data_IF_747404060395
#
_entry.id   IF_747404060395
#
_cell.length_a   1.000
_cell.length_b   1.000
_cell.length_c   1.000
_cell.angle_alpha   90.00
_cell.angle_beta   90.00
_cell.angle_gamma   90.00
#
_symmetry.space_group_name_H-M   'P 1'
#
loop_
_entity.id
_entity.type
_entity.pdbx_description
1 polymer ?
#
# COMPACT_ATOMS: atom_id res chain seq x y z
N UNK A 1 -58.00 -38.77 43.03
CA UNK A 1 -59.25 -39.15 41.96
C UNK A 1 -58.74 -38.86 40.69
N UNK A 2 -58.11 -39.89 40.29
CA UNK A 2 -58.09 -40.60 38.61
C UNK A 2 -57.05 -40.25 38.32
N UNK A 3 -55.72 -41.34 37.99
CA UNK A 3 -55.69 -42.33 36.74
C UNK A 3 -54.76 -41.97 36.10
N UNK A 4 -53.33 -42.69 36.01
CA UNK A 4 -53.25 -44.05 35.38
C UNK A 4 -53.16 -45.29 34.37
N UNK A 5 -53.01 -43.96 33.35
CA UNK A 5 -52.81 -44.61 32.13
C UNK A 5 -52.27 -43.76 30.71
N UNK A 6 -50.66 -43.67 30.90
CA UNK A 6 -50.03 -45.02 30.15
C UNK A 6 -48.42 -44.99 30.92
N UNK A 7 -48.17 -45.70 31.62
CA UNK A 7 -47.32 -46.58 31.57
C UNK A 7 -46.58 -47.07 30.32
N UNK A 8 -45.33 -46.93 29.89
CA UNK A 8 -44.84 -47.00 28.64
C UNK A 8 -43.44 -46.00 28.12
N UNK A 9 -42.40 -47.38 28.80
CA UNK A 9 -41.15 -46.92 28.61
C UNK A 9 -40.19 -45.47 29.05
N UNK A 10 -39.44 -45.26 29.56
CA UNK A 10 -37.68 -44.98 29.97
C UNK A 10 -36.85 -45.74 30.85
N UNK A 11 -36.56 -47.03 30.66
CA UNK A 11 -35.47 -47.64 31.89
C UNK A 11 -34.25 -46.67 31.80
N UNK A 12 -33.68 -45.97 33.25
CA UNK A 12 -32.51 -46.15 33.20
C UNK A 12 -31.89 -45.42 32.15
N UNK A 13 -30.88 -44.19 32.29
CA UNK A 13 -29.70 -43.89 32.48
C UNK A 13 -29.39 -43.02 33.17
N UNK A 14 -28.49 -43.34 34.47
CA UNK A 14 -27.77 -42.93 35.23
C UNK A 14 -26.23 -41.91 34.44
N UNK A 15 -26.36 -41.02 35.34
CA UNK A 15 -25.37 -40.24 34.48
C UNK A 15 -23.80 -40.14 34.59
N UNK A 16 -23.19 -39.93 32.91
CA UNK A 16 -21.67 -40.11 33.00
C UNK A 16 -21.40 -39.28 33.24
N UNK A 17 -19.92 -39.00 34.44
CA UNK A 17 -19.47 -37.85 34.32
C UNK A 17 -18.26 -37.63 32.82
N UNK A 18 -18.33 -36.48 31.82
CA UNK A 18 -17.93 -36.71 30.95
C UNK A 18 -16.42 -37.20 31.35
N UNK A 19 -15.59 -37.86 29.89
CA UNK A 19 -14.44 -38.69 30.30
C UNK A 19 -13.36 -38.03 30.11
N UNK A 20 -12.41 -37.92 30.25
CA UNK A 20 -10.98 -37.16 30.44
C UNK A 20 -10.42 -37.12 29.37
N UNK A 21 -10.97 -37.75 28.27
CA UNK A 21 -10.20 -37.54 26.58
C UNK A 21 -11.35 -36.70 26.20
N UNK A 22 -12.54 -36.31 26.07
CA UNK A 22 -13.02 -34.74 25.72
C UNK A 22 -12.55 -34.07 26.19
N UNK A 23 -12.16 -34.12 27.33
CA UNK A 23 -11.56 -32.82 27.68
C UNK A 23 -9.98 -32.06 27.08
N UNK A 24 -9.73 -33.56 25.97
CA UNK A 24 -8.33 -33.23 25.95
C UNK A 24 -8.32 -32.85 24.38
N UNK A 25 -9.50 -33.37 23.48
CA UNK A 25 -9.97 -33.25 22.06
C UNK A 25 -10.18 -31.43 22.28
N UNK A 26 -11.10 -31.10 23.16
CA UNK A 26 -11.03 -29.65 23.10
C UNK A 26 -10.01 -28.44 22.90
N UNK A 27 -8.95 -29.13 23.93
CA UNK A 27 -7.31 -28.25 24.33
C UNK A 27 -6.67 -28.41 22.77
N UNK A 28 -6.73 -29.51 22.46
CA UNK A 28 -6.20 -29.51 21.01
C UNK A 28 -5.97 -28.67 19.57
N UNK A 29 -6.93 -28.45 19.20
CA UNK A 29 -7.50 -27.13 18.99
C UNK A 29 -7.80 -25.66 19.04
N UNK A 30 -7.09 -25.25 20.21
CA UNK A 30 -7.35 -24.08 20.75
C UNK A 30 -5.51 -23.57 20.58
N UNK A 31 -4.69 -24.27 20.45
CA UNK A 31 -3.41 -23.66 20.06
C UNK A 31 -3.23 -23.39 18.93
N UNK A 32 -3.43 -24.52 17.64
CA UNK A 32 -3.67 -23.18 16.19
C UNK A 32 -4.87 -22.54 16.08
N UNK A 33 -5.60 -22.21 16.82
CA UNK A 33 -6.50 -20.94 16.40
C UNK A 33 -5.83 -19.66 17.52
N UNK A 34 -5.05 -20.03 18.74
CA UNK A 34 -4.26 -18.62 19.08
C UNK A 34 -3.58 -18.63 18.80
N UNK A 35 -2.50 -19.22 18.23
CA UNK A 35 -1.22 -19.23 16.80
C UNK A 35 -1.87 -18.42 15.61
N UNK A 36 -2.50 -18.62 14.96
CA UNK A 36 -3.43 -18.12 14.11
C UNK A 36 -3.93 -16.41 14.22
N UNK A 37 -4.58 -16.59 15.77
CA UNK A 37 -5.05 -15.14 15.93
C UNK A 37 -3.87 -14.40 16.38
N UNK A 38 -2.90 -14.67 16.51
CA UNK A 38 -1.75 -13.89 17.37
C UNK A 38 -0.78 -13.62 15.64
N UNK A 39 -0.94 -14.35 14.80
CA UNK A 39 -0.48 -13.88 13.39
C UNK A 39 -1.10 -12.62 13.10
N UNK A 40 -2.10 -12.90 12.95
CA UNK A 40 -3.75 -11.87 12.29
C UNK A 40 -3.67 -10.51 13.49
N UNK A 41 -2.46 -10.73 14.59
CA UNK A 41 -2.33 -9.35 15.00
C UNK A 41 -0.96 -8.82 14.59
N UNK A 42 -0.05 -9.45 14.23
CA UNK A 42 1.12 -9.04 13.72
C UNK A 42 1.44 -8.59 11.91
N UNK A 43 0.64 -9.51 10.90
CA UNK A 43 0.75 -9.19 9.94
C UNK A 43 -0.59 -8.59 9.47
N UNK A 44 -0.91 -7.78 8.38
CA UNK A 44 -1.98 -7.86 7.28
C UNK A 44 -2.25 -8.52 6.76
N UNK A 45 -3.64 -9.36 6.44
CA UNK A 45 -3.81 -10.41 5.73
C UNK A 45 -4.44 -9.96 4.54
N UNK A 46 -4.19 -8.92 3.89
CA UNK A 46 -4.90 -8.15 2.61
C UNK A 46 -3.28 -8.57 1.36
N UNK A 47 -3.37 -9.35 0.78
CA UNK A 47 -2.76 -9.27 -0.54
C UNK A 47 -2.54 -8.24 -1.11
N UNK A 48 -3.95 -7.71 -1.50
CA UNK A 48 -3.73 -6.41 -2.53
C UNK A 48 -3.43 -5.09 -1.36
N UNK A 49 -3.11 -5.65 -0.42
CA UNK A 49 -3.36 -3.93 0.48
C UNK A 49 -1.76 -4.16 -0.06
N UNK A 50 -1.08 -5.17 0.20
CA UNK A 50 0.54 -5.33 0.08
C UNK A 50 1.27 -4.54 -1.02
N UNK A 51 0.16 -5.11 -2.06
CA UNK A 51 0.68 -5.22 -3.69
C UNK A 51 0.73 -3.24 -3.69
N UNK A 52 -0.59 -2.57 -3.59
CA UNK A 52 -1.06 -1.51 -3.85
C UNK A 52 0.12 -0.77 -2.60
N UNK A 53 0.78 -1.06 -1.55
CA UNK A 53 1.60 0.23 -0.75
C UNK A 53 3.03 -0.60 -1.03
N UNK A 54 3.56 -0.84 -1.81
CA UNK A 54 4.76 -1.94 -2.41
C UNK A 54 4.76 -1.49 -3.76
N UNK A 55 4.22 -1.61 -5.03
CA UNK A 55 4.79 -1.83 -6.05
C UNK A 55 5.17 -0.17 -6.33
N UNK A 56 4.62 0.91 -6.07
CA UNK A 56 5.40 2.68 -6.60
C UNK A 56 6.50 2.09 -6.39
N UNK A 57 6.78 1.86 -4.31
CA UNK A 57 8.38 2.07 -3.95
C UNK A 57 9.49 1.01 -4.89
N UNK A 58 9.06 -0.20 -5.29
CA UNK A 58 9.18 -1.02 -6.01
C UNK A 58 9.43 -0.60 -7.15
N UNK A 59 9.32 -0.37 -8.50
CA UNK A 59 8.84 0.55 -9.34
C UNK A 59 9.91 1.34 -9.30
N UNK A 60 10.05 2.46 -8.21
CA UNK A 60 10.95 3.75 -8.28
C UNK A 60 12.40 3.07 -7.95
N UNK A 61 12.43 1.73 -7.37
CA UNK A 61 13.69 1.30 -6.86
C UNK A 61 14.45 0.57 -8.40
N UNK A 62 13.80 0.02 -8.94
CA UNK A 62 14.30 -0.42 -10.68
C UNK A 62 14.13 0.29 -11.59
N UNK A 63 13.49 1.63 -11.95
CA UNK A 63 13.38 3.01 -12.60
C UNK A 63 14.47 3.53 -12.31
N UNK A 64 14.71 3.92 -11.03
CA UNK A 64 16.19 4.99 -10.69
C UNK A 64 17.48 3.66 -10.41
N UNK A 65 17.52 2.79 -10.38
CA UNK A 65 18.09 1.47 -10.53
C UNK A 65 18.58 0.93 -9.01
N UNK A 66 18.69 -0.26 -8.88
CA UNK A 66 18.86 -0.79 -7.26
C UNK A 66 20.21 -0.35 -6.68
N UNK A 67 20.39 0.21 -5.53
CA UNK A 67 20.97 0.97 -4.45
C UNK A 67 20.83 0.28 -2.55
N UNK A 68 22.20 -0.20 -2.45
CA UNK A 68 21.42 -0.40 -0.74
C UNK A 68 21.03 0.16 0.14
N UNK A 69 20.89 1.71 -0.38
CA UNK A 69 20.01 2.64 0.42
C UNK A 69 18.79 2.68 0.39
N UNK A 70 18.38 2.47 -1.05
CA UNK A 70 16.66 2.45 -1.88
C UNK A 70 16.47 0.44 -1.35
N UNK A 71 17.21 -0.33 -1.02
CA UNK A 71 16.92 -1.60 -0.54
C UNK A 71 16.42 -1.35 0.97
N UNK A 72 17.04 -0.35 2.00
CA UNK A 72 17.44 -0.70 3.03
C UNK A 72 15.65 0.57 3.03
N UNK A 73 15.65 1.74 2.11
CA UNK A 73 14.29 2.91 2.07
C UNK A 73 12.98 1.42 1.66
N UNK A 74 12.80 0.10 1.36
CA UNK A 74 11.97 -0.29 1.00
C UNK A 74 11.88 -1.47 1.95
N UNK A 75 12.86 -1.45 3.50
CA UNK A 75 12.31 -2.44 4.59
C UNK A 75 11.90 -1.58 5.44
N UNK A 76 12.58 -0.25 5.47
CA UNK A 76 11.52 0.74 6.59
C UNK A 76 10.44 1.33 5.59
N UNK A 77 10.04 0.96 4.43
CA UNK A 77 8.65 1.32 4.28
C UNK A 77 7.79 0.11 4.72
N UNK A 78 8.22 -1.50 4.48
CA UNK A 78 7.38 -2.41 4.53
C UNK A 78 6.97 -2.63 6.28
N UNK A 79 8.40 -1.79 7.02
CA UNK A 79 7.84 -1.58 8.72
C UNK A 79 7.21 -0.78 8.94
N UNK A 80 6.93 0.59 8.01
CA UNK A 80 6.10 1.47 8.43
C UNK A 80 4.95 1.30 7.77
N UNK A 81 4.23 0.06 7.31
CA UNK A 81 3.20 -0.06 6.64
C UNK A 81 2.79 -0.87 7.84
N UNK A 82 3.30 -1.78 8.36
CA UNK A 82 3.07 -3.19 9.26
C UNK A 82 3.17 -2.25 10.80
N UNK A 83 3.98 -1.08 10.81
CA UNK A 83 3.17 0.01 11.96
C UNK A 83 2.06 0.89 12.10
N UNK A 84 1.68 0.99 10.66
CA UNK A 84 0.57 1.56 10.62
C UNK A 84 -0.66 1.04 11.04
N UNK A 85 -0.51 -0.37 11.10
CA UNK A 85 -1.46 -1.39 10.76
C UNK A 85 -2.06 -1.81 12.35
N UNK A 86 -0.62 -1.98 12.65
CA UNK A 86 -0.33 -2.23 14.34
C UNK A 86 -0.60 -1.14 15.36
N UNK A 87 -0.10 -0.04 14.97
CA UNK A 87 -0.30 1.32 15.74
C UNK A 87 -1.77 1.95 16.00
N UNK A 88 -2.85 1.91 14.38
CA UNK A 88 -3.80 1.99 14.29
C UNK A 88 -4.96 1.50 15.52
N UNK A 89 -4.82 0.25 15.68
CA UNK A 89 -5.10 -1.18 16.48
C UNK A 89 -4.94 -0.30 18.15
N UNK A 90 -4.04 -0.26 18.27
CA UNK A 90 -3.45 0.18 19.95
C UNK A 90 -3.98 1.50 19.87
N UNK A 91 -3.91 2.28 19.10
CA UNK A 91 -4.46 3.67 19.63
C UNK A 91 -6.26 3.91 19.78
N UNK A 92 -6.85 3.11 18.71
CA UNK A 92 -8.33 2.49 18.73
C UNK A 92 -8.68 1.37 19.86
N UNK A 93 -7.80 1.08 20.23
CA UNK A 93 -7.68 0.07 21.52
C UNK A 93 -7.46 0.95 23.08
N UNK A 94 -7.16 2.32 22.96
CA UNK A 94 -7.15 3.46 24.15
C UNK A 94 -5.64 3.28 24.78
N UNK A 95 -4.84 2.48 23.78
CA UNK A 95 -3.57 2.38 24.36
C UNK A 95 -3.70 0.75 25.20
N UNK A 96 -4.56 -0.22 24.74
CA UNK A 96 -4.28 -1.34 25.66
C UNK A 96 -3.10 -2.33 25.64
N UNK A 97 -2.41 -2.41 26.69
CA UNK A 97 -1.65 -3.33 26.89
C UNK A 97 -1.34 -4.89 25.90
N UNK A 98 -2.34 -5.27 25.84
CA UNK A 98 -2.55 -6.47 24.55
C UNK A 98 -1.88 -6.14 23.06
N UNK A 99 -1.88 -5.06 23.09
CA UNK A 99 -1.69 -5.06 21.41
C UNK A 99 -0.42 -3.45 21.27
N UNK A 100 0.08 -3.13 22.50
CA UNK A 100 1.00 -2.27 22.11
C UNK A 100 2.54 -3.44 21.80
N UNK A 101 2.37 -4.49 22.42
CA UNK A 101 3.91 -5.32 21.95
C UNK A 101 4.56 -5.35 20.50
N UNK A 102 2.94 -5.58 19.83
CA UNK A 102 3.48 -5.55 18.10
C UNK A 102 3.87 -4.07 17.50
N UNK A 103 2.79 -3.50 17.90
CA UNK A 103 3.28 -1.58 18.22
C UNK A 103 4.48 -0.85 17.91
N UNK A 104 5.02 -1.08 19.19
CA UNK A 104 5.92 -0.59 19.65
C UNK A 104 7.17 -1.68 18.94
N UNK A 105 7.12 -3.15 18.56
CA UNK A 105 8.32 -3.25 17.69
C UNK A 105 8.13 -2.93 16.31
N UNK A 106 7.12 -2.95 15.62
CA UNK A 106 7.22 -2.71 14.42
C UNK A 106 7.95 -0.96 14.52
N UNK A 107 6.97 0.04 15.33
CA UNK A 107 7.80 1.27 15.66
C UNK A 107 8.89 1.38 15.79
N UNK A 108 9.90 1.12 16.70
CA UNK A 108 11.42 0.76 16.74
C UNK A 108 11.62 0.10 15.83
N UNK A 109 11.34 -0.74 14.75
CA UNK A 109 12.03 -1.24 13.56
C UNK A 109 12.01 -0.26 12.50
N UNK A 110 11.05 0.36 12.45
CA UNK A 110 10.88 1.76 11.44
C UNK A 110 11.31 2.60 12.10
N UNK A 111 11.83 3.01 13.33
CA UNK A 111 12.60 4.34 14.18
C UNK A 111 14.18 3.61 13.57
N UNK A 112 14.73 2.72 13.82
CA UNK A 112 15.96 1.75 13.85
C UNK A 112 16.05 2.12 12.32
N UNK A 113 15.73 1.84 11.31
CA UNK A 113 15.62 1.57 9.97
C UNK A 113 15.45 3.06 8.92
N UNK A 114 14.93 3.43 9.70
CA UNK A 114 14.77 5.14 9.31
C UNK A 114 15.85 5.98 9.56
N UNK A 115 16.52 5.23 10.87
CA UNK A 115 17.65 6.59 11.61
C UNK A 115 18.99 6.15 10.96
N UNK A 116 18.90 5.02 10.30
CA UNK A 116 19.99 4.31 9.80
C UNK A 116 20.25 5.28 8.28
N UNK A 117 19.08 5.12 7.47
CA UNK A 117 18.56 5.66 6.07
C UNK A 117 18.75 7.18 6.61
N UNK A 118 18.84 8.20 7.31
CA UNK A 118 18.47 9.66 7.68
C UNK A 118 20.40 9.70 8.18
N UNK A 119 20.81 9.13 8.67
CA UNK A 119 22.19 9.17 8.62
C UNK A 119 23.01 8.78 6.97
N UNK A 120 22.72 7.82 6.41
CA UNK A 120 23.15 7.63 5.25
C UNK A 120 23.31 8.90 4.08
N UNK A 121 21.70 9.65 4.46
CA UNK A 121 21.20 10.16 3.34
C UNK A 121 20.22 11.27 4.11
N UNK A 122 21.21 12.45 5.02
CA UNK A 122 20.13 13.01 5.40
C UNK A 122 19.50 14.10 4.79
N UNK A 123 19.75 14.12 3.45
CA UNK A 123 18.52 14.74 2.23
C UNK A 123 17.33 14.43 2.54
N UNK A 124 16.84 13.16 2.81
CA UNK A 124 15.66 12.79 2.81
C UNK A 124 14.83 13.63 3.99
N UNK A 125 15.79 14.30 4.65
CA UNK A 125 14.80 15.13 5.75
C UNK A 125 14.01 16.14 4.94
N UNK A 126 14.17 16.62 3.49
CA UNK A 126 13.52 17.30 2.95
C UNK A 126 11.96 16.54 3.15
N UNK A 127 11.60 15.45 2.79
CA UNK A 127 10.01 14.91 2.90
C UNK A 127 9.69 14.37 4.32
N UNK A 128 9.99 14.99 5.44
CA UNK A 128 9.62 15.10 6.70
C UNK A 128 8.30 15.41 7.06
N UNK A 129 8.21 16.62 6.39
CA UNK A 129 7.01 17.36 6.81
C UNK A 129 5.90 16.98 5.91
N UNK A 130 6.21 16.31 4.38
CA UNK A 130 4.89 15.51 3.56
C UNK A 130 4.65 14.61 4.93
N UNK A 131 5.40 13.54 5.21
CA UNK A 131 5.27 12.50 5.74
C UNK A 131 4.86 12.27 7.18
N UNK A 132 4.88 13.50 7.73
CA UNK A 132 4.87 14.12 9.11
C UNK A 132 3.20 14.44 8.93
N UNK A 133 2.45 15.00 8.46
CA UNK A 133 1.54 15.66 7.92
C UNK A 133 0.52 14.28 6.79
N UNK A 134 0.92 13.71 6.17
CA UNK A 134 0.47 12.43 6.05
C UNK A 134 0.29 11.57 6.95
N UNK A 135 1.11 11.12 7.85
CA UNK A 135 0.89 10.33 9.46
C UNK A 135 0.19 11.01 10.12
N UNK A 136 -0.12 12.40 10.33
CA UNK A 136 -0.81 13.11 11.66
C UNK A 136 -1.88 12.96 10.89
N UNK A 137 -2.32 12.97 9.88
CA UNK A 137 -3.85 12.35 9.13
C UNK A 137 -4.02 11.18 9.21
N UNK A 138 -3.30 10.15 8.52
CA UNK A 138 -3.82 8.85 9.02
C UNK A 138 -4.36 8.32 10.37
N UNK A 139 -3.36 8.45 11.19
CA UNK A 139 -3.57 8.57 12.58
C UNK A 139 -4.87 9.41 13.46
N UNK A 140 -5.28 10.06 12.79
CA UNK A 140 -6.26 10.91 13.22
C UNK A 140 -7.48 10.21 12.63
N UNK A 141 -7.33 9.67 11.29
CA UNK A 141 -8.92 8.99 10.64
C UNK A 141 -8.70 7.69 11.75
N UNK A 142 -7.52 7.13 11.80
CA UNK A 142 -7.75 6.06 12.81
C UNK A 142 -8.54 6.23 14.12
N UNK A 143 -7.89 7.98 15.03
CA UNK A 143 -8.58 7.97 16.05
C UNK A 143 -10.10 8.08 16.11
N UNK A 144 -10.49 8.65 14.94
CA UNK A 144 -11.55 9.36 14.41
C UNK A 144 -12.58 7.87 14.21
N UNK A 145 -11.77 6.57 13.63
CA UNK A 145 -12.79 5.52 13.35
C UNK A 145 -12.75 5.75 11.80
N UNK A 146 -12.59 6.61 11.35
CA UNK A 146 -12.49 6.65 10.16
C UNK A 146 -12.02 6.25 8.91
N UNK A 147 -10.97 5.22 9.62
CA UNK A 147 -9.76 4.65 8.57
C UNK A 147 -9.98 3.79 7.72
N UNK A 148 -11.38 4.05 7.21
CA UNK A 148 -12.19 3.57 5.59
C UNK A 148 -12.68 4.59 4.99
N UNK A 149 -12.12 5.93 5.46
CA UNK A 149 -12.75 7.54 4.57
C UNK A 149 -11.88 7.58 3.43
N UNK A 150 -12.56 8.21 2.38
CA UNK A 150 -12.25 8.54 1.17
C UNK A 150 -10.99 9.28 0.97
N UNK A 151 -10.76 10.25 2.11
CA UNK A 151 -9.92 10.72 2.50
C UNK A 151 -8.30 10.19 3.03
N UNK A 152 -8.80 9.09 4.29
CA UNK A 152 -7.26 8.42 4.23
C UNK A 152 -6.97 7.05 3.20
N UNK A 153 -8.05 7.04 2.37
CA UNK A 153 -7.59 6.02 1.49
C UNK A 153 -6.69 6.81 0.66
N UNK A 154 -7.08 8.20 0.12
CA UNK A 154 -6.00 8.99 -0.44
C UNK A 154 -4.52 9.36 0.42
N UNK A 155 -4.82 9.64 1.14
CA UNK A 155 -3.52 10.09 2.28
C UNK A 155 -2.30 9.06 1.84
N UNK A 156 -2.95 7.34 2.13
CA UNK A 156 -1.92 6.54 1.97
C UNK A 156 -1.67 6.03 0.28
N UNK A 157 -2.91 6.28 -0.71
CA UNK A 157 -2.18 6.58 -2.11
C UNK A 157 -0.94 7.39 -2.51
N UNK A 158 -1.30 8.92 -1.85
CA UNK A 158 0.22 9.79 -1.99
C UNK A 158 0.94 9.43 -1.05
N UNK A 159 1.37 8.36 -0.02
CA UNK A 159 1.90 8.60 0.48
C UNK A 159 3.13 7.38 -0.37
N UNK A 160 2.37 5.98 -0.57
CA UNK A 160 3.05 5.09 -1.88
C UNK A 160 3.08 5.90 -2.65
N UNK A 161 2.38 6.55 -3.89
CA UNK A 161 3.17 7.08 -4.68
C UNK A 161 4.70 7.82 -4.36
N UNK A 162 4.41 8.53 -3.66
CA UNK A 162 5.63 9.70 -2.85
C UNK A 162 6.66 8.81 -3.00
N UNK A 163 6.78 7.61 -2.55
CA UNK A 163 7.83 7.21 -1.87
C UNK A 163 8.44 6.38 -3.93
N UNK A 164 7.61 6.19 -4.55
CA UNK A 164 8.22 6.07 -5.93
C UNK A 164 8.99 6.93 -6.47
N UNK A 165 8.54 8.28 -5.97
CA UNK A 165 9.60 9.32 -6.69
C UNK A 165 10.63 9.56 -6.21
N UNK A 166 10.30 9.45 -4.69
CA UNK A 166 11.73 9.31 -3.58
C UNK A 166 13.09 8.04 -4.12
N UNK A 167 12.04 6.84 -4.43
CA UNK A 167 12.74 5.84 -4.68
C UNK A 167 13.90 5.51 -6.37
N UNK A 168 13.43 6.36 -6.78
CA UNK A 168 13.78 6.67 -8.00
C UNK A 168 15.15 8.12 -7.77
N UNK A 169 14.93 8.72 -7.23
CA UNK A 169 15.65 9.85 -6.49
C UNK A 169 16.90 9.16 -6.30
N UNK A 170 16.80 8.60 -5.29
CA UNK A 170 17.79 7.64 -4.70
C UNK A 170 18.73 6.71 -5.21
N UNK A 171 18.23 6.74 -6.31
CA UNK A 171 18.91 5.37 -7.45
C UNK A 171 20.12 5.86 -7.83
N UNK A 172 20.98 4.84 -8.63
CA UNK A 172 22.17 4.47 -8.97
C UNK A 172 22.51 5.65 -10.28
N UNK A 173 21.38 5.58 -11.25
CA UNK A 173 21.33 5.41 -12.55
C UNK A 173 20.85 7.75 -11.89
N UNK A 174 20.99 8.35 -11.18
CA UNK A 174 20.60 9.61 -10.66
C UNK A 174 21.68 10.12 -10.42
N UNK A 175 22.90 9.22 -9.83
CA UNK A 175 23.74 9.77 -9.23
C UNK A 175 25.25 10.18 -9.89
N UNK A 176 24.75 11.54 -10.43
CA UNK A 176 26.20 12.20 -11.06
C UNK A 176 27.35 13.05 -10.30
N UNK A 177 28.19 11.94 -10.24
CA UNK A 177 29.00 13.15 -9.82
C UNK A 177 29.43 14.96 -10.81
N UNK A 178 29.00 15.57 -9.79
CA UNK A 178 29.38 16.59 -10.62
C UNK A 178 30.84 16.73 -11.29
N UNK A 179 30.92 17.46 -12.10
CA UNK A 179 32.15 18.18 -13.09
C UNK A 179 33.14 18.98 -12.63
N UNK A 180 33.75 18.60 -11.85
CA UNK A 180 34.97 19.24 -11.15
C UNK A 180 35.42 19.47 -9.27
N UNK A 181 34.38 18.02 -8.69
CA UNK A 181 34.57 17.16 -7.00
C UNK A 181 35.15 16.56 -7.37
N UNK A 182 36.23 16.50 -8.00
CA UNK A 182 37.65 15.51 -7.67
C UNK A 182 37.64 15.81 -6.39
N UNK A 183 37.65 14.99 -5.51
CA UNK A 183 38.60 14.64 -4.06
C UNK A 183 38.61 15.79 -3.06
N UNK A 184 37.58 16.68 -2.69
CA UNK A 184 37.85 17.49 -1.96
C UNK A 184 37.26 16.61 -0.52
N UNK A 185 38.18 16.27 0.34
CA UNK A 185 37.67 15.45 1.70
C UNK A 185 36.19 16.26 2.55
N UNK A 186 35.39 16.18 1.97
CA UNK A 186 34.20 16.41 2.24
C UNK A 186 33.76 14.67 3.39
N UNK A 187 34.04 15.47 4.61
CA UNK A 187 33.43 14.57 5.76
C UNK A 187 32.49 13.96 5.66
N UNK A 188 31.58 13.21 6.58
CA UNK A 188 30.35 12.68 6.31
C UNK A 188 29.43 13.78 6.32
N UNK A 189 29.82 15.20 6.52
CA UNK A 189 28.43 16.28 5.74
C UNK A 189 29.03 16.60 4.58
N UNK A 190 29.41 16.31 3.90
CA UNK A 190 29.77 16.87 2.60
C UNK A 190 28.82 16.27 1.62
N UNK A 191 28.40 17.46 0.62
CA UNK A 191 28.20 16.91 -0.54
C UNK A 191 28.56 16.17 -1.86
N UNK A 192 28.53 14.47 -1.39
CA UNK A 192 28.83 13.39 -2.57
C UNK A 192 27.43 12.70 -2.73
N UNK A 193 27.68 12.25 -4.01
CA UNK A 193 27.95 12.50 -5.21
C UNK A 193 26.32 12.86 -6.01
N UNK A 194 25.03 12.49 -4.87
CA UNK A 194 23.69 13.13 -4.99
C UNK A 194 23.26 14.10 -4.64
N UNK A 195 23.15 15.40 -5.19
CA UNK A 195 22.62 16.55 -4.47
C UNK A 195 21.06 16.40 -4.18
N UNK A 196 20.51 15.34 -4.75
CA UNK A 196 19.09 15.07 -4.26
C UNK A 196 18.88 14.73 -2.81
N UNK A 197 19.85 13.93 -2.07
CA UNK A 197 20.06 12.94 -1.23
C UNK A 197 20.71 13.56 0.06
N UNK A 198 21.86 13.80 -0.30
CA UNK A 198 23.26 13.99 0.52
C UNK A 198 23.29 15.00 1.66
N UNK A 199 22.94 15.85 0.40
CA UNK A 199 22.77 17.72 1.32
C UNK A 199 21.87 18.59 0.93
N UNK A 200 21.74 19.92 1.63
CA UNK A 200 21.12 20.69 1.23
C UNK A 200 21.16 22.47 0.64
N UNK A 201 22.38 21.95 0.23
CA UNK A 201 23.31 22.69 -0.48
C UNK A 201 22.47 23.50 -1.23
N UNK A 202 22.09 23.13 -2.08
CA UNK A 202 21.18 23.11 -3.58
C UNK A 202 19.50 23.99 -3.12
N UNK A 203 19.51 23.87 -1.80
CA UNK A 203 18.11 24.37 -1.17
C UNK A 203 17.14 23.15 -0.48
N UNK A 204 15.60 23.75 -0.46
CA UNK A 204 14.88 22.69 0.30
C UNK A 204 14.22 21.24 -0.80
N UNK A 205 14.25 21.89 -2.39
CA UNK A 205 13.27 21.30 -3.44
C UNK A 205 14.64 21.19 -4.47
N UNK A 206 15.64 21.15 -4.81
CA UNK A 206 16.64 20.97 -5.85
C UNK A 206 15.93 20.11 -7.35
N UNK A 207 15.94 20.44 -8.31
CA UNK A 207 15.28 19.82 -9.41
C UNK A 207 15.65 18.14 -9.32
N UNK A 208 16.96 17.85 -8.96
CA UNK A 208 17.30 16.54 -8.38
C UNK A 208 16.87 15.57 -8.08
N UNK A 209 15.62 16.26 -6.97
CA UNK A 209 14.97 15.40 -5.96
C UNK A 209 13.57 15.27 -6.18
N UNK A 210 13.72 16.28 -7.51
CA UNK A 210 12.44 16.10 -8.74
C UNK A 210 12.55 15.44 -9.84
N UNK A 211 12.84 14.66 -10.01
CA UNK A 211 13.14 13.50 -11.47
C UNK A 211 12.27 13.42 -12.09
N UNK A 212 11.53 14.20 -13.48
CA UNK A 212 10.68 14.32 -14.18
C UNK A 212 10.31 12.81 -14.61
N UNK A 213 11.04 11.73 -14.51
CA UNK A 213 10.53 10.21 -14.48
C UNK A 213 10.26 9.65 -13.05
N UNK A 214 10.52 10.20 -12.47
CA UNK A 214 9.94 9.69 -10.82
C UNK A 214 8.70 10.89 -10.54
N UNK A 215 8.20 11.44 -11.01
CA UNK A 215 7.12 12.57 -10.84
C UNK A 215 5.89 11.90 -11.27
N UNK A 216 6.53 11.36 -12.71
CA UNK A 216 5.78 10.88 -13.80
C UNK A 216 5.20 9.46 -14.02
N UNK A 217 6.16 8.93 -12.94
CA UNK A 217 5.52 7.94 -12.47
C UNK A 217 4.84 7.56 -11.15
N UNK A 218 5.40 8.26 -10.55
CA UNK A 218 4.55 8.31 -9.27
C UNK A 218 3.00 9.37 -9.39
N UNK A 219 2.82 9.75 -10.57
CA UNK A 219 1.66 10.74 -10.78
C UNK A 219 0.68 9.10 -11.50
N UNK A 220 1.51 8.41 -12.49
CA UNK A 220 0.40 7.06 -13.40
C UNK A 220 0.10 6.63 -11.93
N UNK A 221 0.89 6.02 -10.70
CA UNK A 221 0.95 5.25 -9.86
C UNK A 221 -0.49 5.89 -9.12
N UNK A 222 -0.65 6.74 -9.05
CA UNK A 222 -1.33 7.86 -8.13
C UNK A 222 -2.43 7.43 -8.67
N UNK A 223 -2.93 8.14 -9.64
CA UNK A 223 -4.22 8.06 -10.71
C UNK A 223 -4.54 6.30 -11.11
N UNK A 224 -3.99 5.41 -11.13
CA UNK A 224 -4.51 4.22 -11.60
C UNK A 224 -4.48 3.34 -10.30
N UNK A 225 -3.61 3.90 -9.02
CA UNK A 225 -4.26 3.18 -7.43
C UNK A 225 -5.52 4.22 -6.93
N UNK A 226 -5.78 5.29 -7.19
CA UNK A 226 -6.93 6.24 -6.70
C UNK A 226 -8.09 5.67 -7.15
N UNK A 227 -8.08 5.05 -8.63
CA UNK A 227 -8.88 4.32 -9.32
C UNK A 227 -9.16 2.85 -8.83
N UNK A 228 -8.28 2.24 -8.33
CA UNK A 228 -8.45 0.96 -8.14
C UNK A 228 -9.16 0.83 -6.41
N UNK A 229 -8.65 2.16 -6.00
CA UNK A 229 -9.31 2.35 -4.36
C UNK A 229 -11.07 2.91 -5.00
N UNK A 230 -11.19 3.26 -5.42
CA UNK A 230 -12.86 3.57 -6.09
C UNK A 230 -13.45 2.43 -6.46
N UNK A 231 -12.40 1.40 -7.20
CA UNK A 231 -13.24 0.38 -7.56
C UNK A 231 -13.46 -0.97 -6.29
N UNK A 232 -12.32 -0.77 -5.74
CA UNK A 232 -12.55 -1.57 -4.12
C UNK A 232 -13.65 -1.74 -3.42
N UNK A 233 -14.19 0.32 -3.30
CA UNK A 233 -14.59 0.36 -2.36
C UNK A 233 -17.03 0.23 -3.03
N UNK A 234 -16.59 0.29 -4.35
CA UNK A 234 -17.75 -0.22 -5.19
C UNK A 234 -18.08 -1.56 -5.31
N UNK A 235 -17.00 -2.78 -4.90
CA UNK A 235 -17.02 -3.98 -4.72
C UNK A 235 -17.33 -4.40 -3.08
N UNK A 236 -16.76 -4.07 -1.92
CA UNK A 236 -16.63 -4.10 -0.81
C UNK A 236 -17.63 -3.16 0.36
N UNK A 237 -17.53 -2.22 0.12
CA UNK A 237 -18.18 -1.14 1.39
C UNK A 237 -19.18 -0.53 1.00
N UNK A 238 -18.94 0.40 -0.39
CA UNK A 238 -20.54 0.69 -1.12
C UNK A 238 -20.68 0.33 -1.99
N UNK A 239 -20.67 -1.18 -2.10
CA UNK A 239 -21.80 -1.97 -2.60
C UNK A 239 -23.36 -1.91 -2.96
N UNK A 240 -23.83 -1.43 -3.94
CA UNK A 240 -25.08 -1.27 -4.49
C UNK A 240 -25.34 -0.02 -4.85
N UNK A 241 -24.64 1.20 -4.55
CA UNK A 241 -24.38 2.86 -4.49
C UNK A 241 -24.31 3.32 -6.00
N UNK A 242 -25.09 3.22 -6.70
CA UNK A 242 -25.03 3.98 -7.94
C UNK A 242 -23.83 5.02 -8.19
N UNK A 243 -23.66 6.01 -7.62
CA UNK A 243 -22.92 6.89 -7.73
C UNK A 243 -21.35 6.42 -7.29
N UNK A 244 -21.40 5.61 -6.67
CA UNK A 244 -19.64 4.53 -6.57
C UNK A 244 -19.29 4.25 -7.55
N UNK A 245 -20.08 3.38 -8.23
CA UNK A 245 -20.36 2.46 -9.29
C UNK A 245 -20.21 3.39 -10.41
N UNK A 246 -20.67 4.45 -10.82
CA UNK A 246 -21.01 5.63 -11.92
C UNK A 246 -19.23 6.27 -11.92
N UNK A 247 -18.79 6.41 -10.66
CA UNK A 247 -17.22 7.33 -10.35
C UNK A 247 -16.27 6.58 -10.91
N UNK A 248 -16.39 4.97 -10.43
CA UNK A 248 -15.36 4.75 -10.77
C UNK A 248 -15.12 3.97 -12.48
N UNK A 249 -16.20 4.14 -12.86
CA UNK A 249 -16.38 3.93 -14.21
C UNK A 249 -16.29 5.20 -14.94
N UNK A 250 -16.26 6.01 -14.44
CA UNK A 250 -16.09 7.58 -15.17
C UNK A 250 -14.45 7.85 -15.06
N UNK A 251 -14.36 7.32 -13.49
CA UNK A 251 -12.14 7.21 -13.73
C UNK A 251 -11.50 6.82 -14.56
N UNK A 252 -11.98 5.15 -14.82
CA UNK A 252 -11.52 4.33 -15.70
C UNK A 252 -11.65 5.12 -16.79
N UNK A 253 -12.68 5.12 -17.65
CA UNK A 253 -13.03 5.82 -18.90
C UNK A 253 -11.94 6.92 -18.94
N UNK A 254 -11.50 8.00 -18.49
CA UNK A 254 -11.17 9.15 -18.12
C UNK A 254 -9.19 8.44 -18.23
N UNK A 255 -9.09 7.84 -18.06
CA UNK A 255 -7.74 6.57 -17.92
C UNK A 255 -7.71 6.09 -19.17
N UNK A 256 -8.35 5.78 -20.42
CA UNK A 256 -9.00 5.23 -21.34
C UNK A 256 -8.66 6.53 -22.51
N UNK A 257 -9.40 7.93 -22.00
CA UNK A 257 -8.85 9.43 -23.19
C UNK A 257 -7.65 9.14 -22.75
N UNK A 258 -6.72 9.79 -21.63
CA UNK A 258 -5.80 9.69 -21.52
C UNK A 258 -4.82 8.72 -21.98
N UNK A 259 -4.86 7.67 -22.43
CA UNK A 259 -4.36 6.77 -22.92
C UNK A 259 -4.41 6.40 -24.56
N UNK A 260 -5.63 7.06 -25.14
CA UNK A 260 -5.92 7.59 -26.14
C UNK A 260 -5.12 8.58 -26.97
N UNK A 261 -4.84 9.25 -26.02
CA UNK A 261 -4.42 10.83 -26.55
C UNK A 261 -2.37 10.46 -26.57
N UNK A 262 -2.10 9.47 -25.75
CA UNK A 262 -0.87 8.90 -25.70
C UNK A 262 -0.50 8.19 -26.59
N UNK A 263 -1.69 7.61 -27.40
CA UNK A 263 -1.18 6.28 -28.65
C UNK A 263 0.23 6.77 -29.53
N UNK A 264 -0.01 8.02 -29.92
CA UNK A 264 1.02 8.45 -30.80
C UNK A 264 2.52 8.58 -29.79
N UNK A 265 2.28 8.62 -28.79
CA UNK A 265 3.92 9.25 -28.10
C UNK A 265 4.22 7.82 -27.61
N UNK A 266 3.84 7.17 -26.82
CA UNK A 266 3.87 6.32 -25.21
C UNK A 266 3.69 4.76 -26.86
N UNK A 267 2.79 4.65 -27.19
CA UNK A 267 2.06 3.61 -28.42
C UNK A 267 0.93 3.03 -27.66
N UNK A 268 0.76 1.62 -27.58
CA UNK A 268 -0.32 1.24 -27.71
C UNK A 268 -0.50 0.48 -26.11
N UNK A 269 0.22 0.67 -25.23
CA UNK A 269 -0.05 -0.31 -23.73
C UNK A 269 -0.15 0.30 -22.50
N UNK A 270 -0.21 2.15 -22.61
CA UNK A 270 -1.49 3.07 -21.78
C UNK A 270 -2.87 2.73 -22.14
N UNK A 271 -3.19 2.87 -23.44
CA UNK A 271 -3.92 2.43 -23.59
C UNK A 271 -4.41 0.79 -23.05
N UNK A 272 -4.10 -0.12 -23.98
CA UNK A 272 -4.52 -1.11 -23.51
C UNK A 272 -4.57 -1.56 -21.83
N UNK A 273 -3.48 -1.10 -21.24
CA UNK A 273 -3.47 -0.93 -19.49
C UNK A 273 -4.56 -0.67 -19.20
N UNK A 274 -5.28 0.98 -19.82
CA UNK A 274 -6.50 1.46 -18.70
C UNK A 274 -7.45 0.66 -19.55
N UNK A 275 -7.59 0.48 -20.62
CA UNK A 275 -8.93 -0.50 -20.85
C UNK A 275 -9.17 -1.56 -20.23
N UNK A 276 -8.08 -2.88 -19.63
CA UNK A 276 -8.40 -3.89 -18.59
C UNK A 276 -8.67 -3.34 -17.57
N UNK A 277 -8.37 -2.08 -17.11
CA UNK A 277 -8.93 -1.07 -15.89
C UNK A 277 -10.49 -1.11 -15.47
N UNK A 278 -10.87 0.14 -17.38
CA UNK A 278 -12.21 -0.20 -17.32
C UNK A 278 -13.23 -1.45 -17.35
N UNK A 279 -12.50 -2.31 -17.68
CA UNK A 279 -13.00 -3.65 -18.07
C UNK A 279 -13.66 -4.41 -17.32
N UNK A 280 -12.54 -4.49 -15.95
CA UNK A 280 -12.70 -4.92 -15.00
C UNK A 280 -13.96 -3.77 -13.98
N UNK A 281 -13.89 -2.80 -14.11
CA UNK A 281 -14.30 -1.82 -13.08
C UNK A 281 -16.09 -1.44 -13.91
N UNK A 282 -16.06 -2.47 -15.10
CA UNK A 282 -17.53 -2.48 -15.88
C UNK A 282 -18.08 -3.56 -15.30
N UNK A 283 -17.32 -4.87 -15.53
CA UNK A 283 -17.75 -6.28 -15.65
C UNK A 283 -17.81 -6.92 -13.71
N UNK A 284 -16.90 -6.30 -13.33
CA UNK A 284 -17.33 -6.93 -12.12
C UNK A 284 -17.86 -6.55 -11.55
N UNK A 285 -18.57 -5.25 -10.92
CA UNK A 285 -19.77 -4.81 -10.26
C UNK A 285 -20.74 -5.53 -11.06
N UNK A 286 -20.74 -5.12 -11.94
CA UNK A 286 -22.05 -6.03 -12.81
C UNK A 286 -22.57 -7.62 -13.08
N UNK A 287 -21.29 -8.24 -12.53
CA UNK A 287 -21.37 -9.71 -12.20
C UNK A 287 -22.17 -9.65 -11.02
N UNK A 288 -21.18 -8.71 -10.30
CA UNK A 288 -21.58 -8.83 -8.70
C UNK A 288 -22.75 -8.65 -8.08
N UNK A 289 -23.48 -7.76 -9.03
CA UNK A 289 -25.22 -7.42 -8.85
C UNK A 289 -26.17 -8.90 -8.93
N UNK A 290 -25.68 -9.65 -9.69
CA UNK A 290 -26.14 -10.91 -9.87
C UNK A 290 -25.73 -12.01 -9.26
N UNK A 291 -24.32 -12.25 -8.59
CA UNK A 291 -23.87 -13.59 -8.06
C UNK A 291 -23.62 -12.43 -6.91
N UNK A 292 -22.77 -13.62 -6.02
CA UNK A 292 -22.01 -12.88 -4.60
C UNK A 292 -20.18 -13.31 -4.83
N UNK A 293 -19.76 -12.46 -5.47
CA UNK A 293 -18.02 -12.56 -5.78
C UNK A 293 -17.21 -12.70 -4.17
N UNK A 294 -16.54 -13.18 -3.81
CA UNK A 294 -15.35 -13.60 -2.32
C UNK A 294 -14.74 -12.76 -2.65
N UNK A 295 -14.49 -11.73 -1.58
CA UNK A 295 -13.33 -11.22 -1.45
C UNK A 295 -12.33 -11.36 -1.62
N UNK A 296 -11.43 -12.50 -1.50
CA UNK A 296 -10.27 -13.36 -2.26
C UNK A 296 -10.20 -12.77 -4.05
N UNK A 297 -11.45 -12.71 -4.64
CA UNK A 297 -10.90 -12.61 -5.86
C UNK A 297 -11.33 -11.52 -6.17
N UNK A 298 -11.66 -10.43 -5.62
CA UNK A 298 -11.52 -8.82 -5.72
C UNK A 298 -10.19 -8.61 -5.64
N UNK A 299 -9.29 -9.04 -4.43
CA UNK A 299 -7.93 -9.06 -4.02
C UNK A 299 -6.80 -9.55 -5.21
N UNK A 300 -7.24 -10.34 -5.63
CA UNK A 300 -6.57 -11.28 -6.66
C UNK A 300 -6.75 -10.30 -8.11
N UNK A 301 -8.05 -9.66 -8.31
CA UNK A 301 -7.88 -9.10 -9.73
C UNK A 301 -7.12 -7.83 -9.51
N UNK A 302 -7.24 -7.37 -8.24
CA UNK A 302 -6.48 -5.86 -7.61
C UNK A 302 -4.96 -6.09 -7.96
N UNK A 303 -4.22 -7.53 -7.54
CA UNK A 303 -3.25 -7.23 -7.47
C UNK A 303 -2.44 -7.66 -9.14
N UNK A 304 -3.37 -8.55 -9.88
CA UNK A 304 -3.31 -8.86 -11.15
C UNK A 304 -2.83 -7.43 -11.77
N UNK A 305 -3.81 -6.16 -11.75
CA UNK A 305 -4.11 -4.94 -12.42
C UNK A 305 -2.96 -4.14 -11.91
N UNK A 306 -2.63 -4.00 -10.63
CA UNK A 306 -1.88 -3.39 -9.82
C UNK A 306 -0.07 -3.86 -10.74
N UNK A 307 -0.35 -5.07 -10.77
CA UNK A 307 1.07 -6.06 -11.40
C UNK A 307 1.09 -5.97 -12.69
N UNK A 308 0.31 -5.21 -13.41
CA UNK A 308 0.27 -4.89 -14.74
C UNK A 308 0.40 -3.32 -15.25
N UNK A 309 0.15 -2.52 -14.37
CA UNK A 309 0.65 -1.24 -14.04
C UNK A 309 1.95 -0.89 -13.57
N UNK A 310 2.15 -1.81 -12.60
CA UNK A 310 3.60 -1.66 -12.38
C UNK A 310 4.41 -1.73 -13.53
N UNK A 311 3.98 -2.91 -14.25
CA UNK A 311 5.54 -3.60 -15.31
C UNK A 311 4.82 -2.33 -16.62
N UNK A 312 4.24 -1.93 -16.75
CA UNK A 312 3.53 -0.74 -17.76
C UNK A 312 4.52 0.51 -16.88
N UNK A 313 4.33 0.68 -16.04
CA UNK A 313 5.56 1.87 -15.66
C UNK A 313 6.68 1.83 -15.82
N UNK A 314 7.52 0.72 -15.10
CA UNK A 314 8.71 0.31 -15.54
C UNK A 314 8.90 0.45 -16.88
N UNK A 315 8.39 -0.31 -17.98
CA UNK A 315 8.52 -0.77 -19.16
C UNK A 315 8.84 0.52 -19.69
N UNK A 316 7.74 1.72 -19.42
CA UNK A 316 7.52 3.00 -20.40
C UNK A 316 7.85 3.88 -19.87
N UNK A 317 8.63 3.90 -18.26
CA UNK A 317 8.63 5.54 -17.36
C UNK A 317 9.46 6.20 -18.49
N UNK A 318 10.48 6.15 -19.15
CA UNK A 318 11.44 7.19 -20.14
C UNK A 318 10.33 7.98 -21.08
N UNK A 319 9.52 6.62 -21.85
CA UNK A 319 8.44 7.07 -23.43
C UNK A 319 7.48 8.04 -22.50
N UNK A 320 6.69 7.64 -21.36
CA UNK A 320 5.64 8.53 -20.92
C UNK A 320 6.25 9.70 -19.85
N UNK A 321 7.45 9.47 -19.46
CA UNK A 321 7.94 10.92 -19.61
C UNK A 321 8.17 12.11 -20.53
N UNK A 322 8.92 11.62 -21.81
CA UNK A 322 9.13 12.14 -23.28
C UNK A 322 7.42 12.71 -23.47
N UNK A 323 6.57 12.07 -23.42
CA UNK A 323 5.10 12.44 -24.46
C UNK A 323 4.64 13.22 -23.40
N UNK A 324 4.45 13.14 -21.79
CA UNK A 324 3.58 14.13 -21.22
C UNK A 324 4.37 15.39 -21.02
N UNK A 325 5.97 15.60 -21.06
CA UNK A 325 6.46 16.88 -21.07
C UNK A 325 6.14 17.46 -22.46
N UNK A 326 6.04 17.05 -23.40
CA UNK A 326 6.01 17.26 -24.74
C UNK A 326 4.66 17.93 -25.05
N UNK A 327 3.41 17.18 -24.28
CA UNK A 327 1.97 17.67 -24.40
C UNK A 327 2.03 18.96 -23.17
N UNK A 328 2.91 18.86 -22.77
CA UNK A 328 2.34 19.56 -21.75
C UNK A 328 3.81 21.64 -21.89
N UNK A 329 4.08 21.04 -22.55
CA UNK A 329 5.38 22.26 -23.01
C UNK A 329 4.95 22.65 -24.87
N UNK A 330 3.88 22.65 -24.87
CA UNK A 330 3.35 22.69 -26.22
C UNK A 330 1.83 23.50 -26.29
#
# INVERSE_FOLDING_TARGET
MLTDADRGKAARSKGSRPSPQARKSAKSTGAGSKGRQWRRLWIPDQIGGWAMALMPGLAGLLIGGPTWRNLLLMVAWAFCYCFEFTGSRWMVSHRAARFAPPALGYALLTAVTGLILLVGTPGLLRWAPLYLVLGVLNFAAAWMRTERSWWNDTVAVIAACTLCLIAVSLGSRFQKPGPGLESANSGFFGCQPNPAVDCFASGFLPSAALPSVGVISAAVFAVTQFGSVIFVKTMIRERGKTWCYLLSLAWNLALCLIGVAMVRTAGWWPLLTALVLLVRAALLPAIARQRRIPILYVGLVECATSLLVFILVIAQAGVMTTALTGLLGA
#
